data_IF_649298223845
#
_entry.id   IF_649298223845
#
_cell.length_a   1.000
_cell.length_b   1.000
_cell.length_c   1.000
_cell.angle_alpha   90.00
_cell.angle_beta   90.00
_cell.angle_gamma   90.00
#
_symmetry.space_group_name_H-M   'P 1'
#
loop_
_entity.id
_entity.type
_entity.pdbx_description
1 polymer ?
#
# COMPACT_ATOMS: atom_id res chain seq x y z
N UNK A 1 29.29 -10.77 6.83
CA UNK A 1 27.41 -10.92 6.98
C UNK A 1 26.55 -10.41 5.78
N UNK A 2 26.24 -11.08 4.86
CA UNK A 2 24.73 -10.24 4.01
C UNK A 2 23.99 -9.54 4.83
N UNK A 3 23.78 -8.30 4.57
CA UNK A 3 22.37 -7.82 5.08
C UNK A 3 21.08 -8.07 4.42
N UNK A 4 19.93 -8.21 5.51
CA UNK A 4 19.25 -9.10 4.86
C UNK A 4 18.25 -8.02 4.18
N UNK A 5 17.48 -8.33 3.04
CA UNK A 5 16.55 -8.18 2.11
C UNK A 5 15.18 -8.39 2.37
N UNK A 6 14.72 -6.91 2.07
CA UNK A 6 12.90 -7.57 1.92
C UNK A 6 12.10 -6.73 0.83
N UNK A 7 11.60 -7.60 0.11
CA UNK A 7 11.05 -6.85 -1.21
C UNK A 7 9.40 -6.60 -0.92
N UNK A 8 8.92 -4.95 -1.12
CA UNK A 8 7.46 -4.93 -1.09
C UNK A 8 6.87 -4.44 -1.88
N UNK A 9 5.64 -4.41 -2.52
CA UNK A 9 5.20 -3.40 -3.34
C UNK A 9 4.06 -3.05 -2.85
N UNK A 10 3.31 -2.42 -3.63
CA UNK A 10 2.11 -1.54 -3.95
C UNK A 10 1.44 -1.76 -5.21
N UNK A 11 0.42 -2.05 -5.09
CA UNK A 11 -0.84 -2.01 -6.62
C UNK A 11 -2.16 -1.54 -6.10
N UNK A 12 -2.87 -0.25 -6.77
CA UNK A 12 -3.92 -0.09 -6.77
C UNK A 12 -4.79 -1.44 -7.94
N UNK A 13 -5.89 -2.46 -7.16
CA UNK A 13 -6.50 -3.10 -8.48
C UNK A 13 -7.66 -2.83 -9.05
N UNK A 14 -8.16 -1.74 -8.85
CA UNK A 14 -9.43 -0.91 -9.36
C UNK A 14 -10.61 -1.76 -9.18
N UNK A 15 -10.81 -2.64 -7.47
CA UNK A 15 -11.59 -3.18 -7.43
C UNK A 15 -11.63 -4.38 -8.10
N UNK A 16 -10.68 -5.02 -8.82
CA UNK A 16 -10.57 -6.08 -9.55
C UNK A 16 -10.72 -5.89 -11.43
N UNK A 17 -10.85 -4.61 -11.59
CA UNK A 17 -11.99 -4.42 -12.96
C UNK A 17 -11.05 -4.24 -14.00
N UNK A 18 -10.21 -4.46 -14.81
CA UNK A 18 -9.59 -4.64 -16.27
C UNK A 18 -9.07 -3.75 -16.76
N UNK A 19 -8.71 -3.44 -17.88
CA UNK A 19 -8.90 -2.59 -19.04
C UNK A 19 -9.58 -2.82 -19.72
N UNK A 20 -10.12 -3.91 -19.97
CA UNK A 20 -11.70 -4.31 -20.77
C UNK A 20 -13.05 -4.25 -19.67
N UNK A 21 -13.15 -3.43 -18.82
CA UNK A 21 -13.90 -3.14 -17.82
C UNK A 21 -14.31 -4.14 -17.15
N UNK A 22 -13.81 -5.69 -17.15
CA UNK A 22 -14.55 -6.49 -16.89
C UNK A 22 -13.51 -6.79 -15.38
N UNK A 23 -14.50 -7.05 -14.30
CA UNK A 23 -14.04 -7.32 -13.07
C UNK A 23 -13.69 -9.07 -12.70
N UNK A 24 -12.27 -9.18 -12.77
CA UNK A 24 -11.52 -10.24 -12.83
C UNK A 24 -10.96 -10.70 -11.59
N UNK A 25 -10.92 -10.67 -10.38
CA UNK A 25 -9.85 -10.47 -9.40
C UNK A 25 -8.53 -11.36 -9.33
N UNK A 26 -8.88 -12.53 -10.12
CA UNK A 26 -7.47 -13.68 -10.71
C UNK A 26 -6.95 -13.25 -10.89
N UNK A 27 -6.80 -12.29 -12.04
CA UNK A 27 -5.98 -10.91 -12.47
C UNK A 27 -4.77 -10.63 -11.75
N UNK A 28 -5.39 -9.90 -11.08
CA UNK A 28 -4.78 -8.93 -9.95
C UNK A 28 -4.05 -9.95 -9.15
N UNK A 29 -4.97 -11.21 -8.62
CA UNK A 29 -3.85 -12.35 -7.69
C UNK A 29 -2.90 -13.03 -8.52
N UNK A 30 -2.99 -13.03 -9.66
CA UNK A 30 -1.61 -13.33 -10.78
C UNK A 30 -0.70 -12.39 -10.52
N UNK A 31 -0.67 -11.31 -10.83
CA UNK A 31 -0.04 -10.32 -10.74
C UNK A 31 1.18 -10.17 -9.40
N UNK A 32 0.01 -10.49 -8.18
CA UNK A 32 0.49 -10.61 -6.95
C UNK A 32 1.15 -11.89 -7.01
N UNK A 33 1.52 -13.02 -7.51
CA UNK A 33 2.25 -14.04 -7.49
C UNK A 33 3.29 -13.64 -8.15
N UNK A 34 3.43 -13.39 -9.37
CA UNK A 34 4.26 -13.18 -10.34
C UNK A 34 5.18 -11.97 -9.51
N UNK A 35 4.78 -10.57 -8.64
CA UNK A 35 5.54 -10.08 -8.11
C UNK A 35 7.02 -10.14 -6.78
N UNK A 36 6.47 -11.70 -6.04
CA UNK A 36 7.00 -12.08 -5.46
C UNK A 36 7.52 -11.33 -4.54
N UNK A 37 7.19 -10.22 -3.76
CA UNK A 37 7.10 -9.37 -2.93
C UNK A 37 6.48 -10.15 -1.25
N UNK A 38 7.43 -9.67 -0.38
CA UNK A 38 7.24 -10.13 0.82
C UNK A 38 6.17 -9.39 1.76
N UNK A 39 5.60 -8.22 1.32
CA UNK A 39 4.75 -7.33 1.51
C UNK A 39 4.13 -6.46 0.68
N UNK A 40 2.56 -6.28 -0.01
CA UNK A 40 1.97 -5.84 -0.31
C UNK A 40 1.23 -4.97 -0.07
N UNK A 41 1.11 -3.75 -0.05
CA UNK A 41 -0.75 -2.65 -0.11
C UNK A 41 -1.00 -2.82 -0.96
N UNK A 42 -2.32 -3.21 -1.04
CA UNK A 42 -3.17 -3.34 -2.21
C UNK A 42 -4.18 -2.21 -1.62
N UNK A 43 -4.26 -1.25 -2.83
CA UNK A 43 -5.55 -0.39 -3.24
C UNK A 43 -7.12 -0.87 -3.78
N UNK A 44 -8.02 -0.14 -3.17
CA UNK A 44 -9.34 -0.94 -3.72
C UNK A 44 -9.55 -2.35 -3.53
N UNK A 45 -9.08 -2.71 -2.42
CA UNK A 45 -9.64 -4.37 -2.49
C UNK A 45 -10.90 -4.83 -1.95
N UNK A 46 -11.70 -4.09 -2.09
CA UNK A 46 -13.21 -3.28 -1.10
C UNK A 46 -14.02 -3.26 -2.00
N UNK A 47 -15.47 -3.60 -2.48
CA UNK A 47 -16.09 -2.96 -2.54
C UNK A 47 -16.61 -1.40 -2.07
N UNK A 48 -17.00 -0.54 -2.92
CA UNK A 48 -17.79 0.67 -2.52
C UNK A 48 -18.62 0.79 -1.97
N UNK A 49 -19.63 -0.45 -2.44
CA UNK A 49 -21.39 -0.23 -1.96
C UNK A 49 -22.02 -1.73 -1.49
N UNK A 50 -23.06 -1.44 -0.54
CA UNK A 50 -23.36 -2.68 0.18
C UNK A 50 -21.98 -3.26 1.33
N UNK A 51 -22.53 -4.43 1.41
CA UNK A 51 -21.70 -4.69 2.68
C UNK A 51 -20.16 -4.80 2.47
N UNK A 52 -19.50 -3.96 1.42
CA UNK A 52 -18.02 -3.49 1.00
C UNK A 52 -17.10 -5.02 0.65
N UNK A 53 -17.93 -5.96 0.47
CA UNK A 53 -17.05 -7.23 0.25
C UNK A 53 -15.87 -7.41 -0.50
N UNK A 54 -14.75 -7.65 0.45
CA UNK A 54 -13.48 -7.89 -0.63
C UNK A 54 -13.36 -8.46 -1.63
N UNK A 55 -12.69 -8.51 -2.70
CA UNK A 55 -12.79 -8.33 -4.09
C UNK A 55 -12.23 -9.86 -4.30
N UNK A 56 -11.13 -10.25 -3.79
CA UNK A 56 -10.22 -11.41 -3.59
C UNK A 56 -11.04 -13.28 -2.72
N UNK A 57 -11.12 -13.71 -3.25
CA UNK A 57 -11.05 -14.96 -2.54
C UNK A 57 -9.69 -15.60 -1.46
N UNK A 58 -9.55 -15.05 -0.32
CA UNK A 58 -8.62 -14.99 0.40
C UNK A 58 -7.91 -16.20 0.55
N UNK A 59 -8.74 -17.54 0.37
CA UNK A 59 -7.82 -18.95 0.71
C UNK A 59 -6.85 -19.33 -0.69
N UNK A 60 -7.96 -18.91 -2.09
CA UNK A 60 -7.26 -18.87 -3.36
C UNK A 60 -6.01 -18.33 -3.49
N UNK A 61 -5.87 -16.91 -2.63
CA UNK A 61 -5.09 -16.06 -2.50
C UNK A 61 -3.95 -16.39 -2.19
N UNK A 62 -3.90 -17.01 -1.12
CA UNK A 62 -2.73 -17.70 -0.04
C UNK A 62 -2.70 -19.31 -0.61
N UNK A 63 -3.02 -19.70 -0.76
CA UNK A 63 -3.01 -21.23 -1.57
C UNK A 63 -1.62 -20.84 -2.92
N UNK A 64 -2.18 -19.77 -3.77
CA UNK A 64 -0.92 -19.41 -4.69
C UNK A 64 -0.17 -18.37 -4.47
N UNK A 65 -0.09 -17.18 -3.57
CA UNK A 65 0.95 -16.56 -2.97
C UNK A 65 1.77 -16.91 -1.63
N UNK A 66 1.22 -17.43 -1.57
CA UNK A 66 1.72 -17.54 0.40
C UNK A 66 1.35 -15.88 1.10
N UNK A 67 0.47 -15.10 0.42
CA UNK A 67 0.37 -14.09 1.26
C UNK A 67 -0.57 -14.20 2.03
N UNK A 68 -0.64 -13.95 2.75
CA UNK A 68 -1.74 -13.80 4.23
C UNK A 68 -2.30 -11.85 3.89
N UNK A 69 -3.53 -11.44 4.50
CA UNK A 69 -4.35 -10.40 4.77
C UNK A 69 -3.58 -9.99 6.07
N UNK A 70 -3.39 -8.90 6.49
CA UNK A 70 -3.31 -9.08 8.25
C UNK A 70 -4.75 -8.49 8.75
N UNK A 71 -5.16 -9.19 9.82
CA UNK A 71 -6.81 -9.08 9.85
C UNK A 71 -7.19 -7.61 10.55
N UNK A 72 -7.92 -6.98 10.26
CA UNK A 72 -8.08 -5.50 10.88
C UNK A 72 -9.74 -5.58 11.65
N UNK A 73 -9.24 -5.69 12.69
CA UNK A 73 -10.61 -5.71 13.53
C UNK A 73 -11.88 -4.77 13.82
N UNK A 74 -10.85 -3.55 13.27
CA UNK A 74 -12.01 -2.54 12.59
C UNK A 74 -12.55 -2.15 11.79
N UNK A 75 -12.88 -2.89 10.32
CA UNK A 75 -12.65 -3.25 9.38
C UNK A 75 -14.30 -2.26 8.98
N UNK A 76 -15.16 -1.42 7.86
CA UNK A 76 -16.00 -1.05 7.71
C UNK A 76 -16.45 -2.04 6.86
N UNK A 77 -17.38 -2.79 7.88
CA UNK A 77 -18.60 -4.41 7.12
C UNK A 77 -18.24 -5.14 7.01
N UNK A 78 -18.63 -6.44 7.76
CA UNK A 78 -18.39 -7.73 8.03
C UNK A 78 -17.71 -8.51 6.63
N UNK A 79 -17.56 -7.97 5.52
CA UNK A 79 -16.74 -8.95 3.97
C UNK A 79 -16.14 -8.03 3.79
N UNK A 80 -15.54 -6.93 4.60
CA UNK A 80 -14.41 -6.28 3.74
C UNK A 80 -13.01 -6.85 3.99
N UNK A 81 -12.39 -6.44 3.44
CA UNK A 81 -10.71 -7.39 3.43
C UNK A 81 -9.73 -6.18 4.44
N UNK A 82 -10.09 -5.12 4.28
CA UNK A 82 -9.19 -4.70 4.81
C UNK A 82 -9.99 -3.23 5.62
N UNK A 83 -9.30 -1.43 5.33
CA UNK A 83 -9.79 -0.19 5.46
C UNK A 83 -9.97 0.79 4.74
N UNK A 84 -11.18 1.29 4.86
CA UNK A 84 -11.23 1.99 3.46
C UNK A 84 -10.81 1.77 1.80
N UNK A 85 -10.69 0.14 1.67
CA UNK A 85 -10.47 0.08 0.50
C UNK A 85 -9.01 -0.81 0.43
N UNK A 86 -7.86 -0.11 1.67
CA UNK A 86 -6.39 -0.79 1.77
C UNK A 86 -6.56 -2.03 2.61
N UNK A 87 -6.03 -2.92 1.94
CA UNK A 87 -5.63 -4.42 2.64
C UNK A 87 -4.12 -4.28 2.68
N UNK A 88 -3.71 -4.54 3.54
CA UNK A 88 -2.00 -5.09 3.78
C UNK A 88 -1.85 -6.61 3.71
N UNK A 89 -1.25 -7.05 2.76
CA UNK A 89 -0.75 -8.61 2.64
C UNK A 89 0.50 -9.12 3.31
N UNK A 90 0.90 -10.29 3.92
CA UNK A 90 2.41 -10.07 4.38
C UNK A 90 2.50 -11.80 4.12
N UNK A 91 3.98 -12.24 3.85
CA UNK A 91 4.46 -13.71 4.22
C UNK A 91 5.37 -13.09 5.18
N UNK A 92 6.09 -14.66 5.95
CA UNK A 92 7.20 -14.55 6.67
C UNK A 92 7.25 -13.56 7.92
N UNK A 93 6.43 -13.23 8.15
CA UNK A 93 5.99 -12.37 9.39
C UNK A 93 5.02 -12.15 10.30
N UNK A 94 5.12 -11.99 11.50
CA UNK A 94 4.48 -11.88 12.05
C UNK A 94 3.61 -10.45 12.48
N UNK A 95 2.24 -10.40 12.70
CA UNK A 95 1.78 -9.29 13.19
C UNK A 95 1.78 -8.97 14.60
N UNK A 96 2.39 -7.30 14.66
CA UNK A 96 2.30 -7.28 16.65
C UNK A 96 0.66 -5.98 16.51
N UNK A 97 1.16 -5.26 15.67
CA UNK A 97 -0.25 -4.32 16.08
C UNK A 97 -0.70 -3.57 14.87
N UNK A 98 -2.00 -3.39 14.35
CA UNK A 98 -2.98 -2.83 13.59
C UNK A 98 -3.87 -1.93 14.06
N UNK A 99 -3.93 -0.89 13.09
CA UNK A 99 -4.62 0.32 13.37
C UNK A 99 -4.95 0.96 11.95
N UNK A 100 -6.36 0.82 11.99
CA UNK A 100 -6.79 1.94 10.59
C UNK A 100 -6.83 3.04 11.26
N UNK A 101 -6.49 4.04 10.48
CA UNK A 101 -6.79 4.97 10.57
C UNK A 101 -7.73 5.91 9.74
N UNK A 102 -8.36 6.80 9.85
CA UNK A 102 -9.59 7.98 8.98
C UNK A 102 -8.27 9.24 8.36
N UNK A 103 -8.23 9.27 7.09
CA UNK A 103 -7.39 10.02 6.48
C UNK A 103 -8.28 11.46 6.81
N UNK A 104 -7.65 12.76 6.86
CA UNK A 104 -8.34 14.58 6.91
C UNK A 104 -8.94 14.35 5.25
N UNK A 105 -10.12 14.35 5.15
CA UNK A 105 -10.91 15.11 3.91
C UNK A 105 -12.32 14.63 3.92
N UNK A 106 -12.86 15.24 2.60
CA UNK A 106 -14.35 15.03 2.46
C UNK A 106 -14.71 13.92 1.90
N UNK A 107 -13.68 12.73 1.00
CA UNK A 107 -13.91 12.13 0.74
C UNK A 107 -13.48 10.69 1.89
N UNK A 108 -13.83 9.36 2.39
CA UNK A 108 -13.59 8.78 3.30
C UNK A 108 -12.23 7.75 2.79
N UNK A 109 -11.17 8.38 3.45
CA UNK A 109 -9.87 7.68 2.44
C UNK A 109 -9.35 7.60 4.28
N UNK A 110 -8.54 6.20 4.44
CA UNK A 110 -7.70 5.41 5.28
C UNK A 110 -6.58 5.19 5.16
N UNK A 111 -5.42 4.73 5.87
CA UNK A 111 -4.21 4.48 5.99
C UNK A 111 -4.48 3.34 6.91
N UNK A 112 -3.45 2.03 6.55
CA UNK A 112 -3.22 1.16 7.89
C UNK A 112 -2.19 1.01 8.18
N UNK A 113 -1.94 1.45 9.48
CA UNK A 113 -0.64 1.28 10.21
C UNK A 113 -0.50 -0.14 10.71
N UNK A 114 0.51 -0.41 10.06
CA UNK A 114 0.76 -2.15 10.75
C UNK A 114 2.33 -2.16 11.26
N UNK A 115 1.98 -2.80 12.45
CA UNK A 115 3.64 -2.88 13.23
C UNK A 115 4.02 -4.58 12.89
N UNK A 116 5.10 -5.06 12.42
CA UNK A 116 5.27 -6.28 12.02
C UNK A 116 6.41 -6.90 12.50
N UNK A 117 7.08 -7.99 12.93
CA UNK A 117 7.91 -9.14 13.12
C UNK A 117 8.40 -9.92 11.67
N UNK A 118 9.21 -9.25 10.77
CA UNK A 118 9.35 -10.10 9.80
C UNK A 118 10.97 -11.52 10.46
N UNK A 119 10.32 -12.19 10.02
CA UNK A 119 11.04 -13.50 10.36
C UNK A 119 12.81 -13.09 10.28
N UNK A 120 13.33 -12.86 8.96
CA UNK A 120 14.92 -12.56 8.91
C UNK A 120 14.77 -10.68 8.81
N UNK A 121 14.03 -9.92 8.66
CA UNK A 121 14.30 -8.38 8.24
C UNK A 121 14.13 -7.45 9.64
N UNK A 122 13.57 -8.47 10.77
CA UNK A 122 13.21 -7.53 11.99
C UNK A 122 12.13 -6.76 11.93
N UNK A 123 11.81 -6.24 13.03
CA UNK A 123 10.85 -5.39 13.00
C UNK A 123 10.39 -4.35 12.70
N UNK A 124 9.30 -3.65 11.84
CA UNK A 124 8.72 -2.88 10.38
C UNK A 124 7.76 -2.39 10.55
N UNK A 125 7.49 -1.03 10.61
CA UNK A 125 5.87 -0.38 10.70
C UNK A 125 5.83 -0.02 8.96
N UNK A 126 4.63 -0.76 8.32
CA UNK A 126 4.34 -0.71 7.50
C UNK A 126 3.09 0.61 7.54
N UNK A 127 2.74 1.38 6.61
CA UNK A 127 1.55 2.24 6.33
C UNK A 127 1.26 2.37 5.52
N UNK A 128 0.11 1.42 4.63
CA UNK A 128 -0.44 1.24 3.76
C UNK A 128 -1.17 2.50 3.45
N UNK A 129 -1.37 3.13 2.07
CA UNK A 129 -2.14 4.68 2.03
C UNK A 129 -2.99 4.50 0.80
N UNK A 130 -4.24 4.73 0.62
CA UNK A 130 -4.75 5.15 -0.79
C UNK A 130 -5.52 7.44 -0.53
N UNK A 131 -4.35 7.83 -0.51
CA UNK A 131 -4.44 9.40 -0.56
C UNK A 131 -5.67 9.72 -1.30
N UNK A 132 -5.92 11.33 -0.78
CA UNK A 132 -6.67 11.50 -1.46
C UNK A 132 -6.71 12.42 -3.20
N UNK A 133 -7.85 12.70 -3.75
CA UNK A 133 -7.71 13.10 -4.94
C UNK A 133 -7.51 14.96 -5.09
N UNK A 134 -8.08 15.60 -3.75
CA UNK A 134 -7.93 16.90 -3.94
C UNK A 134 -6.55 17.35 -3.23
N UNK A 135 -6.08 17.97 -3.53
CA UNK A 135 -4.71 18.38 -3.10
C UNK A 135 -4.78 18.96 -2.21
N UNK A 136 -5.23 19.71 -1.59
CA UNK A 136 -5.19 20.50 -0.26
C UNK A 136 -5.53 19.09 1.23
N UNK A 137 -6.49 18.10 0.53
CA UNK A 137 -6.81 17.31 1.93
C UNK A 137 -5.24 15.91 1.45
N UNK A 138 -4.76 16.02 0.36
CA UNK A 138 -3.25 15.53 0.43
C UNK A 138 -2.44 15.99 1.47
N UNK A 139 -2.29 17.62 1.66
CA UNK A 139 -1.06 18.22 2.23
C UNK A 139 -1.67 17.67 3.69
N UNK A 140 -3.30 17.79 4.06
CA UNK A 140 -3.66 17.49 5.21
C UNK A 140 -3.21 16.12 5.55
N UNK A 141 -3.35 15.02 4.72
CA UNK A 141 -2.92 13.57 5.24
C UNK A 141 -1.16 13.42 4.97
N UNK A 142 -0.65 14.50 4.20
CA UNK A 142 0.64 13.76 4.24
C UNK A 142 1.51 14.64 5.47
N UNK A 143 0.60 15.65 5.96
CA UNK A 143 1.01 15.81 7.31
C UNK A 143 0.74 14.93 8.91
N UNK A 144 -0.15 14.62 8.48
CA UNK A 144 -0.43 12.97 9.63
C UNK A 144 1.07 11.67 9.14
N UNK A 145 0.76 11.38 8.16
CA UNK A 145 1.75 10.56 8.04
C UNK A 145 3.10 11.17 8.42
N UNK A 146 3.38 12.46 8.24
CA UNK A 146 4.94 12.42 8.65
C UNK A 146 4.92 12.92 10.21
N UNK A 147 3.99 12.87 10.61
CA UNK A 147 3.99 12.91 12.32
C UNK A 147 4.19 10.99 13.15
N UNK A 148 3.36 10.04 12.17
CA UNK A 148 3.27 8.86 12.19
C UNK A 148 4.55 8.14 12.20
N UNK A 149 5.30 8.52 10.86
CA UNK A 149 6.94 8.46 10.49
C UNK A 149 7.88 8.97 12.19
N UNK A 150 7.42 10.08 12.35
CA UNK A 150 8.66 10.82 13.44
C UNK A 150 8.46 9.95 14.51
N UNK A 151 7.01 9.67 15.06
CA UNK A 151 6.82 8.63 16.55
C UNK A 151 6.88 7.26 16.49
N UNK A 152 7.46 6.92 14.99
CA UNK A 152 7.54 5.58 14.77
C UNK A 152 9.07 5.03 15.41
N UNK A 153 9.08 4.22 16.45
CA UNK A 153 10.54 3.82 16.88
C UNK A 153 11.07 2.54 16.24
N UNK A 154 9.90 1.64 15.19
CA UNK A 154 11.12 0.89 14.20
C UNK A 154 11.19 1.06 13.10
N UNK A 155 12.00 0.66 11.96
CA UNK A 155 11.95 1.24 10.59
C UNK A 155 10.70 1.21 9.81
N UNK A 156 10.49 2.17 8.83
CA UNK A 156 9.30 2.23 8.48
C UNK A 156 9.24 2.65 6.54
N UNK A 157 8.16 1.78 6.07
CA UNK A 157 7.78 1.43 5.08
C UNK A 157 6.54 2.24 5.09
N UNK A 158 6.44 3.49 4.29
CA UNK A 158 4.93 4.40 3.39
C UNK A 158 4.64 3.93 2.27
N UNK A 159 4.07 3.13 1.88
CA UNK A 159 3.44 2.97 0.72
C UNK A 159 2.06 3.06 -0.06
N UNK A 160 1.68 3.13 -1.58
CA UNK A 160 0.45 3.51 -1.57
C UNK A 160 0.08 4.17 -2.88
N UNK A 161 -1.18 4.52 -3.51
CA UNK A 161 -1.27 5.37 -4.42
C UNK A 161 -1.57 6.58 -3.71
N UNK A 162 -0.58 7.96 -3.68
CA UNK A 162 -0.37 8.92 -3.44
C UNK A 162 -1.36 9.61 -3.96
N UNK A 163 -2.19 9.42 -4.99
CA UNK A 163 -2.54 10.71 -6.01
C UNK A 163 -2.03 11.77 -6.54
N UNK A 164 -0.80 11.56 -6.73
CA UNK A 164 0.46 12.73 -6.85
C UNK A 164 1.28 12.19 -8.17
N UNK A 165 0.87 12.65 -9.17
CA UNK A 165 1.60 12.30 -10.27
C UNK A 165 2.66 13.26 -10.62
N UNK A 166 2.97 14.47 -9.97
CA UNK A 166 4.37 15.26 -9.79
C UNK A 166 5.62 13.96 -9.24
N UNK A 167 6.62 15.00 -10.18
CA UNK A 167 8.04 13.74 -9.73
C UNK A 167 8.31 14.59 -8.23
N UNK A 168 8.93 13.57 -7.28
CA UNK A 168 9.71 14.30 -6.40
C UNK A 168 10.45 15.98 -6.54
N UNK A 169 11.01 16.15 -5.23
CA UNK A 169 9.51 16.40 -4.69
C UNK A 169 8.61 16.80 -5.07
N UNK A 170 7.42 16.78 -4.16
CA UNK A 170 6.03 17.02 -4.57
C UNK A 170 5.70 17.96 -3.78
N UNK A 171 5.11 19.24 -4.11
CA UNK A 171 3.93 20.23 -3.53
C UNK A 171 3.09 19.94 -2.64
N UNK A 172 2.16 18.55 -2.58
CA UNK A 172 0.94 18.30 -1.81
C UNK A 172 1.83 17.28 -0.62
N UNK A 173 2.74 16.52 -0.89
CA UNK A 173 3.56 15.74 0.32
C UNK A 173 5.17 15.96 0.52
N UNK A 174 5.39 17.67 0.49
CA UNK A 174 6.53 18.06 1.02
C UNK A 174 7.28 17.75 2.23
N UNK A 175 6.24 17.87 3.39
CA UNK A 175 6.17 17.45 4.55
C UNK A 175 7.02 15.78 5.11
N UNK A 176 6.06 15.46 3.81
CA UNK A 176 6.38 13.61 4.06
C UNK A 176 7.68 13.68 3.23
N UNK A 177 8.26 14.42 2.01
CA UNK A 177 9.14 14.04 1.08
C UNK A 177 10.47 14.62 1.94
N UNK A 178 10.16 15.59 2.72
CA UNK A 178 11.21 15.96 3.94
C UNK A 178 11.40 15.21 4.90
N UNK A 179 10.24 14.16 5.35
CA UNK A 179 10.65 13.43 6.45
C UNK A 179 11.35 12.02 5.92
N UNK A 180 11.23 11.92 4.88
CA UNK A 180 11.81 10.11 4.26
C UNK A 180 12.60 10.26 3.31
N UNK A 181 12.76 11.36 2.61
CA UNK A 181 13.55 11.81 1.35
C UNK A 181 12.85 11.16 0.20
N UNK A 182 13.79 10.73 -0.72
CA UNK A 182 13.04 10.62 -2.29
C UNK A 182 12.66 9.02 -2.13
N UNK A 183 11.63 8.69 -2.58
CA UNK A 183 10.28 7.16 -2.84
C UNK A 183 10.68 7.07 -4.21
N UNK A 184 11.00 5.16 -3.87
CA UNK A 184 10.51 4.75 -4.67
C UNK A 184 9.30 5.05 -6.04
N UNK A 185 9.48 5.50 -7.39
CA UNK A 185 8.54 5.39 -7.95
C UNK A 185 8.69 5.41 -9.37
N UNK A 186 7.48 5.25 -10.06
CA UNK A 186 7.99 5.14 -11.27
C UNK A 186 6.84 5.16 -11.92
N UNK A 187 6.78 5.35 -13.78
CA UNK A 187 5.40 5.15 -14.44
C UNK A 187 4.21 4.24 -14.19
N UNK A 188 3.21 4.23 -13.27
CA UNK A 188 2.49 2.61 -13.35
C UNK A 188 1.27 3.33 -13.96
N UNK A 189 0.65 4.35 -13.94
CA UNK A 189 -0.57 5.06 -14.49
C UNK A 189 -0.98 5.87 -15.91
N UNK A 190 -1.70 5.26 -16.65
CA UNK A 190 -2.56 4.15 -16.76
C UNK A 190 -1.81 2.94 -17.12
N UNK A 191 -2.78 2.17 -16.76
CA UNK A 191 -1.50 0.41 -16.65
C UNK A 191 -1.19 0.53 -18.98
N UNK A 192 -2.01 0.31 -19.73
CA UNK A 192 -2.23 -0.25 -21.07
C UNK A 192 -1.15 0.96 -21.36
N UNK A 193 -0.81 2.32 -21.15
CA UNK A 193 0.56 3.50 -21.68
C UNK A 193 1.46 4.00 -20.25
N UNK A 194 1.97 3.56 -19.30
CA UNK A 194 1.98 4.03 -18.13
C UNK A 194 3.03 5.79 -18.35
N UNK A 195 2.21 6.65 -17.79
CA UNK A 195 2.81 8.05 -18.22
C UNK A 195 2.84 8.49 -16.94
N UNK A 196 2.28 8.21 -15.67
CA UNK A 196 1.75 9.07 -14.18
C UNK A 196 2.52 7.69 -13.32
N UNK A 197 3.21 8.39 -12.31
CA UNK A 197 3.94 7.77 -11.23
C UNK A 197 3.17 7.94 -9.91
N UNK A 198 1.76 7.87 -9.70
CA UNK A 198 0.56 8.21 -8.92
C UNK A 198 1.14 7.10 -7.21
N UNK A 199 1.66 5.90 -7.60
CA UNK A 199 2.57 5.32 -6.69
C UNK A 199 3.16 5.25 -6.20
N UNK A 200 3.73 5.64 -4.82
CA UNK A 200 4.79 5.89 -4.04
C UNK A 200 5.13 4.80 -3.29
N UNK A 201 6.65 4.53 -3.07
CA UNK A 201 6.89 3.47 -1.91
C UNK A 201 8.27 4.51 -1.23
N UNK A 202 7.92 4.77 0.28
CA UNK A 202 9.04 5.34 1.28
C UNK A 202 9.38 4.36 1.97
N UNK A 203 10.84 4.72 2.18
CA UNK A 203 11.74 3.91 3.38
C UNK A 203 12.00 4.89 4.32
N UNK A 204 11.74 4.67 5.56
CA UNK A 204 12.84 5.34 6.55
C UNK A 204 13.17 4.54 7.82
N UNK A 205 13.89 5.57 9.07
CA UNK A 205 14.63 4.62 9.91
C UNK A 205 15.43 3.67 9.82
N UNK A 206 16.21 4.16 9.13
CA UNK A 206 17.37 3.47 8.81
C UNK A 206 17.54 2.85 7.70
N UNK A 207 16.39 2.41 6.69
CA UNK A 207 15.98 1.48 5.64
C UNK A 207 17.18 2.25 4.46
N UNK A 208 17.22 1.27 4.12
CA UNK A 208 18.46 1.59 2.09
C UNK A 208 17.30 1.08 1.23
N UNK A 209 16.82 1.67 0.17
CA UNK A 209 16.18 1.41 -0.78
C UNK A 209 17.39 0.98 -1.81
N UNK A 210 17.03 -0.59 -1.88
CA UNK A 210 18.27 -1.10 -3.31
C UNK A 210 17.71 -0.36 -5.00
N UNK A 211 16.64 -0.82 -5.12
CA UNK A 211 15.76 -0.40 -6.72
C UNK A 211 14.16 -0.38 -6.19
N UNK A 212 13.88 0.16 -6.84
CA UNK A 212 12.08 0.57 -7.26
C UNK A 212 12.09 0.55 -8.83
N UNK A 213 11.34 -0.18 -9.00
CA UNK A 213 10.78 -0.48 -10.86
C UNK A 213 8.64 0.08 -10.84
N UNK A 214 8.30 -0.26 -11.96
CA UNK A 214 6.96 -0.77 -12.20
C UNK A 214 7.26 -2.04 -12.49
N UNK A 215 6.37 -3.07 -12.24
CA UNK A 215 6.16 -4.20 -12.54
C UNK A 215 5.34 -4.30 -13.92
N UNK A 216 6.34 -4.79 -14.71
CA UNK A 216 5.17 -5.20 -16.19
C UNK A 216 4.96 -6.85 -16.60
N UNK A 217 3.55 -7.42 -15.97
CA UNK A 217 3.10 -8.41 -17.05
C UNK A 217 2.75 -8.36 -18.23
N UNK A 218 2.63 -9.84 -18.94
CA UNK A 218 2.16 -9.99 -20.27
C UNK A 218 0.78 -9.80 -19.93
#
# INVERSE_FOLDING_TARGET
>A
MTQPHLTVATYNIQKGIGSDFRRRPTRAAAVLEDLGADIVAVQEGDRRFGERAGVFDLGELRDRTGLQPVPVPTRLGLRAHGWHGNLLLMRHAELREVQGLHLPGAEPRGALVVDLEHETFGPLRVIAVHLALMAQARREQARLLARLVAEAAQPVIVMGDMNEWRRWPSATLTVLDEQLGPPGMAASFPAPFPRLALDRIYAGGGLQMVSAHAHDTP
#
